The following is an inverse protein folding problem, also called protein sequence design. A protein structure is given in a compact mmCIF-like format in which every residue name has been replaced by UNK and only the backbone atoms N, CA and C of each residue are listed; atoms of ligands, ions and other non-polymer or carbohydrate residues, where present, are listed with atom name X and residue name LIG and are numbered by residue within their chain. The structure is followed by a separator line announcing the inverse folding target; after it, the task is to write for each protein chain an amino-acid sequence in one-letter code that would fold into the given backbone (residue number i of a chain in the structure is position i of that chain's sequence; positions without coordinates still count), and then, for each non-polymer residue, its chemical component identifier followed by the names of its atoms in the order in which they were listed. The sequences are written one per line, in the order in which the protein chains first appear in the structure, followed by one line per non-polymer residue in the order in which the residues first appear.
data_IF_996357961173
#
_entry.id   IF_996357961173
#
_cell.length_a   1.000
_cell.length_b   1.000
_cell.length_c   1.000
_cell.angle_alpha   90.00
_cell.angle_beta   90.00
_cell.angle_gamma   90.00
#
_symmetry.space_group_name_H-M   'P 1'
#
loop_
_entity.id
_entity.type
_entity.pdbx_description
1 polymer ?
#
# COMPACT_ATOMS: atom_id res chain seq x y z
N UNK A 1 4.77 7.86 -18.49
CA UNK A 1 4.95 8.60 -16.92
C UNK A 1 6.22 8.45 -16.34
N UNK A 2 7.06 9.42 -15.76
CA UNK A 2 7.91 9.05 -14.44
C UNK A 2 7.54 8.90 -13.45
N UNK A 3 7.95 8.33 -12.18
CA UNK A 3 7.64 7.95 -11.17
C UNK A 3 7.45 8.95 -9.84
N UNK A 4 7.92 10.31 -10.67
CA UNK A 4 7.74 11.72 -10.09
C UNK A 4 6.14 12.19 -10.16
N UNK A 5 5.80 11.72 -11.43
CA UNK A 5 4.36 12.37 -11.85
C UNK A 5 3.65 11.61 -10.85
N UNK A 6 3.71 10.37 -11.24
CA UNK A 6 2.86 9.07 -10.42
C UNK A 6 2.79 9.71 -9.51
N UNK A 7 3.68 9.54 -8.20
CA UNK A 7 4.07 9.97 -6.83
C UNK A 7 3.35 11.74 -6.65
N UNK A 8 3.12 12.38 -7.76
CA UNK A 8 2.32 13.81 -7.83
C UNK A 8 1.00 13.41 -7.85
N UNK A 9 0.76 12.41 -8.48
CA UNK A 9 -0.90 12.04 -9.16
C UNK A 9 -1.69 11.74 -7.73
N UNK A 10 -0.80 10.33 -7.15
CA UNK A 10 -0.95 9.85 -5.54
C UNK A 10 -0.82 10.90 -4.84
N UNK A 11 -0.26 11.99 -4.22
CA UNK A 11 -0.27 12.68 -3.48
C UNK A 11 -2.15 13.58 -3.75
N UNK A 12 -1.77 13.77 -5.12
CA UNK A 12 -3.25 14.72 -5.17
C UNK A 12 -4.58 14.22 -4.65
N UNK A 13 -4.30 12.58 -5.34
CA UNK A 13 -5.69 11.62 -4.88
C UNK A 13 -5.85 11.40 -3.92
N UNK A 14 -4.65 11.15 -2.52
CA UNK A 14 -5.13 10.81 -1.26
C UNK A 14 -5.31 12.31 -0.37
N UNK A 15 -4.50 13.36 -0.94
CA UNK A 15 -4.84 14.79 -0.03
C UNK A 15 -6.44 15.14 -0.04
N UNK A 16 -6.97 14.71 -1.25
CA UNK A 16 -8.14 15.01 -2.31
C UNK A 16 -9.36 14.17 -0.72
N UNK A 17 -8.99 12.94 -0.79
CA UNK A 17 -9.75 11.88 0.19
C UNK A 17 -9.31 11.74 1.98
N UNK A 18 -8.97 13.06 2.20
CA UNK A 18 -8.30 13.20 3.18
C UNK A 18 -7.29 12.58 4.36
N UNK A 19 -6.52 11.74 3.53
CA UNK A 19 -4.98 11.65 3.96
C UNK A 19 -4.15 12.78 4.58
N UNK A 20 -3.34 12.46 5.08
CA UNK A 20 -2.58 13.56 5.83
C UNK A 20 -1.07 12.74 5.84
N UNK A 21 -0.18 13.80 5.09
CA UNK A 21 1.23 12.84 5.64
C UNK A 21 1.64 12.73 7.03
N UNK A 22 2.33 11.60 7.08
CA UNK A 22 2.62 11.67 8.32
C UNK A 22 4.14 12.63 8.68
N UNK A 23 4.00 13.05 10.09
CA UNK A 23 5.15 14.34 10.46
C UNK A 23 5.36 13.67 12.09
N UNK A 24 4.60 12.44 12.78
CA UNK A 24 5.29 12.43 13.73
C UNK A 24 6.46 10.58 13.53
N UNK A 25 6.96 10.57 13.87
CA UNK A 25 8.23 9.61 14.00
C UNK A 25 9.22 9.30 12.55
N UNK A 26 9.87 8.11 12.60
CA UNK A 26 10.87 7.98 11.09
C UNK A 26 9.46 7.54 9.99
N UNK A 27 10.12 7.86 8.96
CA UNK A 27 9.38 6.97 7.93
C UNK A 27 10.16 6.27 7.30
N UNK A 28 11.33 5.96 7.63
CA UNK A 28 12.15 5.36 7.21
C UNK A 28 12.53 5.75 6.29
N UNK A 29 13.41 4.60 5.52
CA UNK A 29 13.89 4.96 3.58
C UNK A 29 12.63 4.86 2.77
N UNK A 30 11.32 5.31 3.37
CA UNK A 30 10.59 6.06 2.81
C UNK A 30 9.93 7.34 2.69
N UNK A 31 10.23 8.18 1.68
CA UNK A 31 9.95 9.40 1.05
C UNK A 31 8.95 10.12 2.07
N UNK A 32 8.00 9.65 1.60
CA UNK A 32 6.33 10.49 2.29
C UNK A 32 5.64 9.12 2.33
N UNK A 33 4.98 9.46 3.25
CA UNK A 33 3.70 8.08 3.68
C UNK A 33 2.75 9.31 4.49
N UNK A 34 1.19 8.42 3.62
CA UNK A 34 0.37 9.34 4.05
C UNK A 34 -0.86 8.29 4.41
N UNK A 35 -1.69 9.34 5.64
CA UNK A 35 -2.21 8.30 6.58
C UNK A 35 -3.48 8.49 6.85
N UNK A 36 -4.89 8.05 7.04
CA UNK A 36 -5.56 8.21 7.01
C UNK A 36 -6.65 7.31 7.95
N UNK A 37 -7.19 7.86 9.04
CA UNK A 37 -8.23 6.97 10.02
C UNK A 37 -9.46 6.72 9.53
N UNK A 38 -10.19 6.00 9.35
CA UNK A 38 -11.30 5.21 8.98
C UNK A 38 -11.95 4.35 9.61
N UNK A 39 -13.30 4.59 10.06
CA UNK A 39 -14.27 3.38 10.65
C UNK A 39 -15.38 2.99 9.81
N UNK A 40 -15.04 1.89 9.06
CA UNK A 40 -15.60 0.81 8.21
C UNK A 40 -16.60 0.00 8.90
N UNK A 41 -18.19 -0.18 8.71
CA UNK A 41 -19.10 -1.31 9.39
C UNK A 41 -18.81 -2.52 8.95
N UNK A 42 -17.92 -2.94 7.96
CA UNK A 42 -17.40 -4.36 7.48
C UNK A 42 -16.27 -4.95 9.07
N UNK A 43 -15.26 -3.98 8.91
CA UNK A 43 -13.75 -4.39 8.67
C UNK A 43 -13.31 -3.67 10.63
N UNK A 44 -13.90 -2.56 11.00
CA UNK A 44 -14.34 -1.91 12.03
C UNK A 44 -12.97 -0.69 11.66
N UNK A 45 -12.23 -0.27 13.00
CA UNK A 45 -11.39 1.18 12.58
C UNK A 45 -9.80 0.96 12.24
N UNK A 46 -9.43 1.59 10.89
CA UNK A 46 -8.53 1.04 9.88
C UNK A 46 -7.88 2.49 9.74
N UNK A 47 -6.40 2.12 10.44
CA UNK A 47 -5.54 2.78 9.87
C UNK A 47 -4.60 2.49 8.55
N UNK A 48 -5.26 3.29 7.64
CA UNK A 48 -4.45 2.91 5.93
C UNK A 48 -3.62 3.66 5.39
N UNK A 49 -1.89 4.02 5.83
CA UNK A 49 -1.02 3.81 5.42
C UNK A 49 -0.32 3.78 3.36
N UNK A 50 -0.67 4.94 2.81
CA UNK A 50 0.45 4.94 1.43
C UNK A 50 1.29 5.08 1.29
N UNK A 51 2.05 4.74 0.85
CA UNK A 51 3.36 5.08 -0.13
C UNK A 51 4.04 4.76 -1.32
N UNK A 52 4.83 5.62 -2.41
CA UNK A 52 4.72 5.32 -3.61
C UNK A 52 6.64 4.91 -3.02
N UNK A 53 7.36 3.69 -3.76
CA UNK A 53 8.56 3.47 -3.93
C UNK A 53 9.14 3.80 -5.59
N UNK A 54 10.12 4.58 -6.14
CA UNK A 54 10.38 4.14 -7.43
C UNK A 54 11.55 2.77 -7.64
N UNK A 55 10.67 2.11 -8.46
CA UNK A 55 11.30 0.85 -8.36
C UNK A 55 12.10 0.22 -9.55
N UNK A 56 13.09 1.43 -10.51
CA UNK A 56 13.71 1.11 -11.70
C UNK A 56 14.31 -0.23 -11.72
N UNK A 57 14.78 -0.72 -11.12
CA UNK A 57 15.68 -2.18 -10.78
C UNK A 57 15.11 -2.97 -10.16
N UNK A 58 14.02 -2.82 -9.75
CA UNK A 58 13.53 -3.71 -8.04
C UNK A 58 13.72 -5.53 -8.90
N UNK A 59 14.13 -6.77 -7.88
CA UNK A 59 13.65 -7.87 -7.83
C UNK A 59 12.80 -8.19 -6.56
N UNK A 60 12.23 -9.15 -6.96
CA UNK A 60 11.32 -10.21 -6.50
C UNK A 60 12.57 -10.18 -4.43
N UNK A 61 12.88 -10.29 -4.59
CA UNK A 61 14.07 -10.10 -2.97
C UNK A 61 13.88 -8.67 -2.46
N UNK A 62 14.06 -7.79 -2.90
CA UNK A 62 13.73 -6.69 -2.89
C UNK A 62 12.66 -6.01 -2.79
N UNK A 63 12.23 -6.28 -3.29
CA UNK A 63 10.28 -5.87 -3.64
C UNK A 63 9.83 -6.84 -1.69
N UNK A 64 10.06 -7.59 -1.64
CA UNK A 64 9.68 -8.21 -0.12
C UNK A 64 10.42 -7.50 0.82
N UNK A 65 11.53 -7.27 0.97
CA UNK A 65 12.47 -6.31 1.68
C UNK A 65 11.66 -5.08 1.99
N UNK A 66 11.09 -4.46 0.76
CA UNK A 66 10.80 -3.14 0.85
C UNK A 66 9.31 -3.26 1.47
N UNK A 67 8.84 -4.07 1.27
CA UNK A 67 7.42 -4.35 1.52
C UNK A 67 7.45 -4.61 3.16
N UNK A 68 8.07 -5.65 3.84
CA UNK A 68 8.68 -6.04 4.99
C UNK A 68 8.93 -4.47 6.12
N UNK A 69 9.72 -3.89 5.37
CA UNK A 69 9.97 -2.77 5.92
C UNK A 69 9.06 -2.11 6.45
N UNK A 70 8.31 -2.04 5.35
CA UNK A 70 6.87 -1.18 5.85
C UNK A 70 6.10 -1.79 6.82
N UNK A 71 5.67 -2.88 6.59
CA UNK A 71 5.00 -3.24 7.71
C UNK A 71 5.63 -3.37 8.77
N UNK A 72 6.59 -3.17 9.46
CA UNK A 72 7.64 -2.73 10.49
C UNK A 72 7.15 -1.41 10.93
N UNK A 73 7.62 -0.73 9.63
CA UNK A 73 7.04 1.40 9.96
C UNK A 73 5.70 1.35 10.63
N UNK A 74 4.69 0.55 9.86
CA UNK A 74 3.35 0.94 10.30
C UNK A 74 2.95 0.66 11.84
N UNK A 75 4.10 -0.81 12.41
CA UNK A 75 3.87 -0.99 13.45
C UNK A 75 4.09 -0.04 14.82
N UNK A 76 5.27 0.61 14.12
CA UNK A 76 5.60 2.03 14.82
C UNK A 76 4.98 2.80 14.71
N UNK A 77 3.90 3.43 13.56
CA UNK A 77 3.22 4.58 13.63
C UNK A 77 1.86 4.60 13.90
N UNK A 78 1.45 3.94 14.27
CA UNK A 78 0.32 2.95 14.86
C UNK A 78 -0.40 3.48 16.12
N UNK A 79 -1.23 4.58 16.18
CA UNK A 79 -1.60 5.74 17.15
C UNK A 79 -2.15 4.61 18.29
N UNK A 80 -2.55 3.33 18.25
CA UNK A 80 -3.96 2.74 18.61
C UNK A 80 -2.52 2.06 20.30
N UNK A 81 -4.09 2.00 21.14
CA UNK A 81 -3.38 1.86 22.79
C UNK A 81 -3.11 0.01 22.31
N UNK A 82 -2.62 -0.10 23.26
CA UNK A 82 -2.54 -2.07 23.55
C UNK A 82 -3.95 -2.28 23.59
N UNK A 83 -4.15 -3.41 22.91
CA UNK A 83 -5.88 -4.03 23.26
C UNK A 83 -6.93 -3.41 22.57
N UNK A 84 -6.82 -2.14 21.68
CA UNK A 84 -7.84 -1.70 20.83
C UNK A 84 -7.67 -2.94 19.80
N UNK A 85 -8.99 -2.72 19.08
CA UNK A 85 -9.67 -3.69 18.08
C UNK A 85 -8.88 -3.03 16.90
N UNK A 86 -8.25 -2.30 16.67
CA UNK A 86 -7.68 -1.61 14.96
C UNK A 86 -7.13 -2.23 14.57
N UNK A 87 -7.07 -1.96 13.17
CA UNK A 87 -6.77 -2.72 11.71
C UNK A 87 -5.35 -1.71 11.08
N UNK A 88 -4.32 -2.43 10.80
CA UNK A 88 -3.20 -1.64 10.27
C UNK A 88 -3.38 -1.95 8.68
N UNK A 89 -3.60 -0.95 8.30
CA UNK A 89 -3.45 -1.51 6.00
C UNK A 89 -2.68 -0.29 5.43
N UNK A 90 -1.54 -1.06 4.54
CA UNK A 90 -0.72 -0.76 4.19
C UNK A 90 -0.55 -1.17 2.39
N UNK A 91 -0.43 0.16 1.61
CA UNK A 91 -0.42 -0.10 0.60
C UNK A 91 1.01 0.56 0.21
N UNK A 92 2.22 0.15 -0.39
CA UNK A 92 3.22 -0.14 -0.93
C UNK A 92 3.49 0.16 -2.53
N UNK A 93 3.36 1.29 -2.95
CA UNK A 93 2.96 1.21 -4.22
C UNK A 93 4.37 1.10 -5.22
N UNK A 94 5.12 0.51 -5.82
CA UNK A 94 6.15 0.02 -6.95
C UNK A 94 6.23 0.70 -8.05
N UNK A 95 6.54 1.77 -8.37
CA UNK A 95 6.72 2.47 -10.15
C UNK A 95 7.58 1.90 -10.30
N UNK A 96 7.30 1.31 -11.56
CA UNK A 96 8.07 0.96 -12.33
C UNK A 96 8.45 0.86 -13.76
N UNK A 97 9.22 1.58 -14.61
CA UNK A 97 9.04 1.71 -16.08
C UNK A 97 8.77 0.35 -16.93
N UNK A 98 9.17 -1.16 -16.76
CA UNK A 98 8.48 -1.89 -17.34
C UNK A 98 8.72 -3.11 -16.43
N UNK A 99 7.76 -3.34 -15.75
CA UNK A 99 8.08 -4.33 -14.14
C UNK A 99 7.85 -5.88 -15.23
N UNK A 100 8.72 -6.77 -14.32
CA UNK A 100 8.53 -8.31 -15.23
C UNK A 100 7.12 -8.93 -14.59
N UNK A 101 6.67 -9.75 -15.77
CA UNK A 101 5.51 -10.32 -14.56
C UNK A 101 6.10 -11.37 -13.41
N UNK A 102 6.56 -11.49 -13.55
CA UNK A 102 7.44 -12.50 -12.05
C UNK A 102 7.76 -11.58 -11.06
N UNK A 103 7.57 -10.09 -11.28
CA UNK A 103 7.39 -8.93 -10.20
C UNK A 103 6.37 -9.13 -9.94
N UNK A 104 5.33 -8.49 -10.91
CA UNK A 104 4.02 -8.47 -10.62
C UNK A 104 3.00 -9.66 -10.17
N UNK A 105 3.52 -10.64 -10.42
CA UNK A 105 3.10 -11.79 -10.02
C UNK A 105 3.45 -12.28 -8.38
N UNK A 106 4.41 -12.06 -7.74
CA UNK A 106 4.60 -11.99 -6.72
C UNK A 106 4.39 -11.20 -5.58
N UNK A 107 4.33 -10.45 -6.06
CA UNK A 107 3.80 -8.59 -5.32
C UNK A 107 2.09 -9.37 -5.42
N UNK A 108 1.20 -9.33 -6.25
CA UNK A 108 0.01 -9.51 -6.28
C UNK A 108 -0.66 -10.93 -6.08
N UNK A 109 0.42 -11.70 -5.76
CA UNK A 109 -0.05 -13.12 -5.58
C UNK A 109 0.28 -14.21 -5.06
N UNK A 110 2.00 -13.94 -4.58
CA UNK A 110 2.83 -14.65 -3.50
C UNK A 110 2.77 -14.01 -2.23
N UNK A 111 3.15 -12.44 -2.60
CA UNK A 111 3.61 -12.02 -0.94
C UNK A 111 2.47 -11.82 0.06
N UNK A 112 2.71 -12.58 1.11
CA UNK A 112 2.02 -13.14 2.08
C UNK A 112 1.23 -11.50 2.73
N UNK A 113 0.14 -10.98 2.74
CA UNK A 113 -0.88 -9.73 2.76
C UNK A 113 -0.66 -9.70 4.31
N UNK A 114 -1.60 -10.74 4.80
CA UNK A 114 -2.05 -10.48 6.04
C UNK A 114 -0.70 -11.19 7.08
N UNK A 115 -0.53 -9.93 8.47
CA UNK A 115 -0.43 -10.45 9.62
C UNK A 115 -0.66 -10.50 10.67
N UNK A 116 -1.70 -11.13 11.43
CA UNK A 116 -2.36 -10.78 12.67
C UNK A 116 -3.18 -9.50 12.06
N UNK A 117 -3.24 -8.43 12.52
CA UNK A 117 -3.95 -7.34 12.61
C UNK A 117 -3.41 -6.25 11.38
N UNK A 118 -2.49 -6.43 10.66
CA UNK A 118 -1.49 -6.11 9.64
C UNK A 118 -1.88 -6.49 8.41
N UNK A 119 -1.88 -5.58 7.73
CA UNK A 119 -2.16 -5.73 6.01
C UNK A 119 -1.46 -5.34 5.22
N UNK A 120 -0.32 -5.67 4.50
CA UNK A 120 0.15 -5.18 3.91
C UNK A 120 0.19 -5.61 2.18
N UNK A 121 -0.04 -4.38 1.25
CA UNK A 121 -0.33 -4.76 0.13
C UNK A 121 0.80 -3.96 -0.56
N UNK A 122 1.58 -4.60 -1.36
CA UNK A 122 2.04 -5.04 -2.51
C UNK A 122 2.16 -4.34 -3.64
N UNK A 123 1.38 -3.37 -4.24
CA UNK A 123 0.78 -2.61 -5.92
C UNK A 123 2.11 -3.00 -6.71
N UNK A 124 1.80 -2.98 -7.93
CA UNK A 124 3.08 -2.69 -8.85
C UNK A 124 2.23 -1.65 -9.79
N UNK A 125 2.74 -0.20 -10.59
CA UNK A 125 2.37 0.55 -11.17
C UNK A 125 3.43 0.69 -12.04
N UNK A 126 2.72 0.24 -13.35
CA UNK A 126 3.62 -0.10 -14.92
C UNK A 126 3.59 1.35 -15.23
N UNK A 127 4.52 2.62 -15.51
CA UNK A 127 4.48 3.48 -15.72
C UNK A 127 4.86 3.52 -17.58
N UNK A 128 5.29 2.69 -17.78
CA UNK A 128 5.64 2.84 -19.51
C UNK A 128 3.58 2.20 -19.86
N UNK A 129 3.25 1.57 -19.58
CA UNK A 129 1.81 1.49 -19.83
C UNK A 129 0.51 2.01 -19.17
N UNK A 130 0.85 3.05 -18.09
CA UNK A 130 -0.02 3.02 -16.88
C UNK A 130 -1.23 2.73 -16.56
N UNK A 131 -0.62 1.63 -15.70
CA UNK A 131 -1.26 0.30 -15.76
C UNK A 131 -1.42 0.36 -13.97
N UNK A 132 -2.13 -0.07 -13.30
CA UNK A 132 -1.88 -0.20 -11.46
C UNK A 132 -2.09 -2.12 -11.67
N UNK A 133 -1.29 -2.77 -11.28
CA UNK A 133 -1.34 -4.33 -10.89
C UNK A 133 -1.76 -4.44 -9.35
N UNK A 134 -3.01 -5.02 -9.03
CA UNK A 134 -3.63 -5.25 -7.58
C UNK A 134 -3.54 -6.76 -7.77
N UNK A 135 -4.14 -7.00 -5.77
CA UNK A 135 -4.26 -8.50 -5.90
C UNK A 135 -6.13 -8.70 -6.21
N UNK A 136 -6.06 -9.78 -6.12
CA UNK A 136 -7.43 -10.51 -6.39
C UNK A 136 -8.09 -11.01 -5.15
N UNK A 137 -9.57 -10.20 -5.05
CA UNK A 137 -10.24 -10.73 -3.92
C UNK A 137 -10.61 -12.22 -3.72
N UNK A 138 -9.97 -12.58 -2.73
CA UNK A 138 -10.47 -14.20 -2.46
C UNK A 138 -11.76 -14.09 -2.11
N UNK A 139 -12.51 -15.79 -2.61
CA UNK A 139 -13.65 -15.67 -1.59
C UNK A 139 -14.83 -15.78 -0.83
N UNK A 140 -13.63 -16.05 0.32
CA UNK A 140 -13.60 -16.47 1.99
C UNK A 140 -12.79 -15.42 2.68
N UNK A 141 -11.53 -16.33 2.96
CA UNK A 141 -10.80 -15.36 4.13
C UNK A 141 -9.96 -14.17 3.47
N UNK A 142 -10.26 -12.70 4.84
CA UNK A 142 -9.70 -11.92 4.39
C UNK A 142 -10.39 -11.13 3.06
N UNK A 143 -11.52 -11.65 2.90
CA UNK A 143 -12.17 -10.85 1.77
C UNK A 143 -12.70 -9.30 2.04
N UNK A 144 -12.84 -9.02 2.87
CA UNK A 144 -13.27 -7.66 3.42
C UNK A 144 -12.04 -6.62 3.31
N UNK A 145 -10.66 -7.05 2.91
CA UNK A 145 -9.35 -6.54 3.67
C UNK A 145 -9.30 -6.69 1.79
N UNK A 146 -9.08 -7.30 1.12
CA UNK A 146 -8.62 -7.44 -0.20
C UNK A 146 -9.92 -6.67 -1.24
N UNK A 147 -10.98 -6.47 -0.86
CA UNK A 147 -12.12 -5.61 -1.42
C UNK A 147 -12.05 -4.05 -1.22
N UNK A 148 -11.81 -3.76 0.23
CA UNK A 148 -10.97 -2.20 0.20
C UNK A 148 -10.00 -2.10 -0.76
N UNK A 149 -8.96 -2.79 -0.87
CA UNK A 149 -7.65 -2.63 -1.53
C UNK A 149 -7.99 -2.53 -2.51
N UNK A 150 -9.39 -3.24 -3.69
CA UNK A 150 -9.67 -3.09 -4.80
C UNK A 150 -10.17 -1.81 -5.31
N UNK A 151 -11.04 -1.38 -3.97
CA UNK A 151 -11.74 -0.09 -4.28
C UNK A 151 -10.94 1.19 -3.66
N UNK A 152 -9.92 1.43 -2.91
CA UNK A 152 -8.73 2.08 -2.83
C UNK A 152 -8.21 2.22 -4.26
N UNK A 153 -7.76 1.26 -4.81
CA UNK A 153 -6.59 0.63 -5.72
C UNK A 153 -7.41 1.70 -7.53
N UNK A 154 -8.74 1.57 -7.46
CA UNK A 154 -9.90 1.80 -8.81
C UNK A 154 -9.69 3.33 -8.31
N UNK A 155 -10.15 3.56 -7.03
CA UNK A 155 -10.66 5.59 -6.44
C UNK A 155 -9.36 6.27 -6.59
N UNK A 156 -8.20 5.83 -6.05
CA UNK A 156 -7.11 6.44 -5.86
C UNK A 156 -5.36 6.29 -6.93
N UNK A 157 -5.45 5.31 -6.57
CA UNK A 157 -4.33 4.66 -7.58
C UNK A 157 -4.39 4.48 -8.92
N UNK A 158 -5.50 4.11 -9.51
CA UNK A 158 -5.39 3.84 -11.18
C UNK A 158 -5.11 5.23 -11.84
N UNK A 159 -4.34 6.26 -11.46
CA UNK A 159 -4.36 7.72 -12.29
C UNK A 159 -3.59 7.64 -13.43
#
# INVERSE_FOLDING_TARGET
MDDQTYRNRIETAVLKEEYEPTTDGPTGEFDTVWHKRTEDPTIGVTDTFVTVVAAESIDQERLKERADEFRALLSGLSPSDPGSMENLFGYVIFAAADPSEELIEFATQEYTVADRRTSVFPLVYDLAAETLHTHSVPRLKGRGFFEKQKLDAESLFSI
#
